data_IF_931610744076
#
_entry.id   IF_931610744076
#
_cell.length_a   1.000
_cell.length_b   1.000
_cell.length_c   1.000
_cell.angle_alpha   90.00
_cell.angle_beta   90.00
_cell.angle_gamma   90.00
#
_symmetry.space_group_name_H-M   'P 1'
#
loop_
_entity.id
_entity.type
_entity.pdbx_description
1 polymer ?
#
# COMPACT_ATOMS: atom_id res chain seq x y z
N UNK A 1 -17.65 -9.52 -14.61
CA UNK A 1 -18.07 -8.91 -13.54
C UNK A 1 -18.47 -7.30 -13.80
N UNK A 2 -19.74 -7.02 -12.50
CA UNK A 2 -20.11 -5.58 -12.69
C UNK A 2 -19.07 -5.17 -11.81
N UNK A 3 -18.96 -3.83 -11.92
CA UNK A 3 -18.69 -2.84 -10.77
C UNK A 3 -19.41 -1.91 -10.33
N UNK A 4 -20.59 -2.35 -9.46
CA UNK A 4 -21.10 -2.16 -8.60
C UNK A 4 -20.80 -0.61 -7.38
N UNK A 5 -19.91 -0.18 -7.65
CA UNK A 5 -19.76 0.76 -7.03
C UNK A 5 -18.86 2.09 -7.68
N UNK A 6 -19.28 1.61 -8.78
CA UNK A 6 -18.84 2.90 -10.11
C UNK A 6 -19.43 3.75 -10.97
N UNK A 7 -19.36 4.80 -10.69
CA UNK A 7 -20.41 5.66 -11.27
C UNK A 7 -20.40 6.13 -12.59
N UNK A 8 -21.85 5.88 -13.55
CA UNK A 8 -22.01 5.05 -15.46
C UNK A 8 -21.20 6.70 -15.68
N UNK A 9 -21.24 8.37 -15.32
CA UNK A 9 -20.83 9.23 -15.99
C UNK A 9 -19.65 9.82 -15.48
N UNK A 10 -19.17 10.65 -15.23
CA UNK A 10 -18.22 11.71 -14.75
C UNK A 10 -16.74 10.77 -13.85
N UNK A 11 -15.62 11.52 -13.46
CA UNK A 11 -14.65 11.64 -13.40
C UNK A 11 -13.48 11.17 -14.58
N UNK A 12 -12.41 11.71 -14.77
CA UNK A 12 -11.44 11.33 -15.65
C UNK A 12 -10.36 10.20 -15.91
N UNK A 13 -11.61 8.95 -16.45
CA UNK A 13 -10.88 8.03 -16.31
C UNK A 13 -11.49 7.59 -18.11
N UNK A 14 -10.62 6.92 -18.78
CA UNK A 14 -11.20 6.60 -20.11
C UNK A 14 -11.92 5.04 -20.25
N UNK A 15 -13.12 5.03 -20.04
CA UNK A 15 -14.07 3.99 -20.18
C UNK A 15 -14.02 3.55 -21.23
N UNK A 16 -13.32 3.34 -22.19
CA UNK A 16 -12.94 2.75 -23.71
C UNK A 16 -12.17 1.61 -23.19
N UNK A 17 -10.70 2.01 -22.70
CA UNK A 17 -10.05 1.57 -22.32
C UNK A 17 -9.95 0.74 -21.29
N UNK A 18 -10.33 -0.71 -21.05
CA UNK A 18 -10.18 -1.42 -20.17
C UNK A 18 -8.83 -1.89 -19.71
N UNK A 19 -8.50 -2.29 -18.40
CA UNK A 19 -7.41 -2.78 -17.59
C UNK A 19 -7.75 -3.66 -16.44
N UNK A 20 -7.18 -4.81 -16.77
CA UNK A 20 -6.97 -6.30 -16.07
C UNK A 20 -5.46 -6.12 -14.87
N UNK A 21 -6.23 -6.49 -14.12
CA UNK A 21 -4.81 -6.56 -12.86
C UNK A 21 -5.59 -7.76 -12.03
N UNK A 22 -4.29 -7.93 -11.00
CA UNK A 22 -5.06 -9.03 -10.04
C UNK A 22 -4.45 -7.95 -8.70
N UNK A 23 -5.85 -8.64 -7.62
CA UNK A 23 -5.76 -8.16 -6.16
C UNK A 23 -5.99 -9.62 -5.36
N UNK A 24 -4.90 -9.88 -4.24
CA UNK A 24 -4.99 -11.14 -3.55
C UNK A 24 -5.24 -12.37 -4.53
N UNK A 25 -4.75 -12.11 -5.76
CA UNK A 25 -5.02 -13.20 -6.18
C UNK A 25 -5.94 -13.19 -7.22
N UNK A 26 -6.73 -12.48 -6.95
CA UNK A 26 -8.28 -12.20 -7.95
C UNK A 26 -8.04 -11.10 -8.83
N UNK A 27 -8.53 -11.98 -10.10
CA UNK A 27 -8.79 -11.02 -11.23
C UNK A 27 -9.71 -10.03 -11.01
N UNK A 28 -9.08 -8.76 -11.53
CA UNK A 28 -10.18 -7.66 -11.15
C UNK A 28 -10.31 -7.06 -12.38
N UNK A 29 -10.41 -5.49 -13.12
CA UNK A 29 -10.53 -4.77 -13.99
C UNK A 29 -10.73 -3.48 -13.58
N UNK A 30 -10.27 -2.28 -14.16
CA UNK A 30 -10.54 -1.24 -14.30
C UNK A 30 -10.49 -0.61 -15.60
N UNK A 31 -9.69 0.58 -15.61
CA UNK A 31 -9.98 1.69 -16.68
C UNK A 31 -8.98 2.29 -16.70
N UNK A 32 -8.37 2.85 -17.67
CA UNK A 32 -7.29 4.07 -18.09
C UNK A 32 -7.59 5.31 -17.29
N UNK A 33 -6.57 5.76 -16.20
CA UNK A 33 -6.63 6.80 -15.69
C UNK A 33 -7.60 6.23 -14.09
N UNK A 34 -7.72 5.23 -13.80
CA UNK A 34 -8.00 4.48 -12.35
C UNK A 34 -6.40 4.70 -11.88
N UNK A 35 -6.67 4.70 -10.67
CA UNK A 35 -5.63 4.33 -9.40
C UNK A 35 -5.95 2.93 -8.69
N UNK A 36 -5.24 2.02 -8.09
CA UNK A 36 -5.38 1.02 -7.51
C UNK A 36 -6.57 1.00 -6.51
N UNK A 37 -6.63 2.29 -6.05
CA UNK A 37 -7.81 2.27 -5.11
C UNK A 37 -8.90 2.39 -5.63
N UNK A 38 -9.33 3.32 -6.91
CA UNK A 38 -10.03 3.26 -7.33
C UNK A 38 -10.88 2.52 -8.32
N UNK A 39 -9.95 1.56 -8.37
CA UNK A 39 -10.14 0.51 -9.16
C UNK A 39 -10.94 -0.67 -8.23
N UNK A 40 -10.20 -1.22 -7.09
CA UNK A 40 -10.45 -1.75 -5.97
C UNK A 40 -11.96 -1.40 -5.41
N UNK A 41 -12.53 -0.30 -5.08
CA UNK A 41 -13.57 0.74 -4.64
C UNK A 41 -14.72 -0.09 -5.97
N UNK A 42 -14.68 0.43 -6.87
CA UNK A 42 -14.96 -0.25 -7.97
C UNK A 42 -16.10 -1.11 -7.85
N UNK A 43 -15.15 -2.18 -8.06
CA UNK A 43 -14.84 -3.69 -7.80
C UNK A 43 -15.23 -3.96 -6.98
N UNK A 44 -15.95 -3.25 -5.66
CA UNK A 44 -16.18 -3.54 -4.46
C UNK A 44 -15.64 -4.06 -3.36
N UNK A 45 -14.35 -3.58 -3.34
CA UNK A 45 -13.45 -4.45 -2.54
C UNK A 45 -12.78 -2.94 -1.52
N UNK A 46 -13.41 -2.94 -0.25
CA UNK A 46 -13.23 -1.79 0.38
C UNK A 46 -12.39 -2.58 1.85
N UNK A 47 -12.18 -3.62 1.97
CA UNK A 47 -10.89 -4.07 2.74
C UNK A 47 -9.68 -4.45 1.62
N UNK A 48 -8.82 -3.33 2.89
CA UNK A 48 -7.33 -4.07 1.62
C UNK A 48 -5.99 -3.97 2.52
N UNK A 49 -6.44 -3.62 4.00
CA UNK A 49 -5.16 -4.07 5.12
C UNK A 49 -6.21 -4.03 6.56
N UNK A 50 -4.92 -4.56 7.12
CA UNK A 50 -5.14 -4.68 8.58
C UNK A 50 -4.05 -3.64 9.31
N UNK A 51 -4.66 -3.01 10.38
CA UNK A 51 -4.08 -2.42 11.59
C UNK A 51 -2.87 -2.68 12.03
N UNK A 52 -1.91 -2.32 11.86
CA UNK A 52 -0.05 -2.90 13.00
C UNK A 52 -0.66 -3.58 13.71
N UNK A 53 -1.48 -3.14 14.82
CA UNK A 53 -1.18 -3.30 16.40
C UNK A 53 -2.02 -4.56 16.70
N UNK A 54 -3.22 -3.87 16.00
CA UNK A 54 -4.29 -4.90 16.88
C UNK A 54 -5.07 -5.72 15.39
N UNK A 55 -4.80 -5.44 14.27
CA UNK A 55 -5.32 -6.35 13.38
C UNK A 55 -6.54 -5.92 12.99
N UNK A 56 -7.19 -4.72 13.37
CA UNK A 56 -8.50 -4.57 12.96
C UNK A 56 -8.42 -3.85 11.85
N UNK A 57 -9.69 -4.05 10.55
CA UNK A 57 -10.42 -4.13 9.64
C UNK A 57 -9.40 -2.57 9.01
N UNK A 58 -9.21 -2.33 7.91
CA UNK A 58 -8.62 -1.40 6.97
C UNK A 58 -8.80 -1.00 5.64
N UNK A 59 -9.59 0.01 5.54
CA UNK A 59 -10.35 0.63 3.89
C UNK A 59 -9.29 1.63 4.03
N UNK A 60 -9.89 2.44 2.58
CA UNK A 60 -9.61 3.62 2.05
C UNK A 60 -10.06 4.75 3.04
N UNK A 61 -9.25 5.57 3.38
CA UNK A 61 -9.74 6.59 4.42
C UNK A 61 -9.22 8.03 3.40
N UNK A 62 -8.09 8.47 2.53
CA UNK A 62 -7.77 9.25 1.75
C UNK A 62 -8.37 9.11 0.30
N UNK A 63 -7.80 9.77 -0.46
CA UNK A 63 -8.41 10.01 -1.98
C UNK A 63 -6.48 9.79 -2.83
N UNK A 64 -5.53 10.64 -1.97
CA UNK A 64 -4.68 11.13 -2.46
C UNK A 64 -3.30 10.39 -1.92
N UNK A 65 -2.32 11.51 -1.17
CA UNK A 65 -0.96 11.05 -0.82
C UNK A 65 -1.21 11.10 0.67
N UNK A 66 -1.92 11.65 1.52
CA UNK A 66 -2.62 11.69 2.85
C UNK A 66 -3.08 10.27 3.12
N UNK A 67 -3.30 9.10 2.21
CA UNK A 67 -3.58 7.70 2.63
C UNK A 67 -3.27 6.88 3.21
N UNK A 68 -3.62 7.32 4.98
CA UNK A 68 -2.28 5.86 5.80
C UNK A 68 -2.51 4.56 5.84
N UNK A 69 -3.87 4.04 4.99
CA UNK A 69 -3.56 2.67 5.42
C UNK A 69 -3.97 1.88 4.07
N UNK A 70 -3.87 2.18 2.95
CA UNK A 70 -4.00 1.48 1.62
C UNK A 70 -2.59 1.19 1.20
N UNK A 71 -1.53 0.68 2.11
CA UNK A 71 -0.63 0.29 1.73
C UNK A 71 -0.50 -1.12 1.11
N UNK A 72 0.33 -1.59 0.01
CA UNK A 72 0.04 -2.50 -0.55
C UNK A 72 1.55 -3.24 -1.44
N UNK A 73 1.42 -4.10 -1.60
CA UNK A 73 2.94 -4.83 -2.16
C UNK A 73 2.64 -5.18 -3.56
N UNK A 74 2.97 -4.49 -4.32
CA UNK A 74 2.68 -4.34 -5.68
C UNK A 74 3.95 -4.79 -7.02
N UNK A 75 3.62 -5.83 -7.79
CA UNK A 75 4.52 -6.28 -8.15
C UNK A 75 4.00 -6.13 -9.89
N UNK A 76 5.12 -5.68 -10.74
CA UNK A 76 4.70 -5.71 -12.21
C UNK A 76 6.23 -5.01 -12.95
N UNK A 77 5.79 -5.96 -13.91
CA UNK A 77 7.16 -6.13 -14.78
C UNK A 77 8.72 -6.82 -14.04
N UNK A 78 8.07 -7.75 -13.24
CA UNK A 78 9.30 -8.84 -12.82
C UNK A 78 9.66 -7.68 -11.17
N UNK A 79 9.35 -6.89 -11.18
CA UNK A 79 9.87 -5.69 -9.61
C UNK A 79 8.79 -5.75 -8.99
N UNK A 80 9.46 -5.78 -7.74
CA UNK A 80 8.34 -6.06 -6.66
C UNK A 80 8.50 -4.92 -5.91
N UNK A 81 7.33 -3.57 -5.25
CA UNK A 81 7.55 -2.52 -4.80
C UNK A 81 6.50 -2.82 -3.12
N UNK A 82 7.11 -2.66 -2.06
CA UNK A 82 6.62 -2.55 -0.80
C UNK A 82 5.94 -1.32 -0.50
N UNK A 83 4.71 -1.09 0.29
CA UNK A 83 3.78 0.26 0.85
C UNK A 83 3.75 0.98 -0.30
N UNK A 84 3.70 0.46 -1.38
CA UNK A 84 2.86 1.47 -2.46
C UNK A 84 1.49 1.73 -1.78
N UNK A 85 1.34 3.04 -1.81
CA UNK A 85 0.02 3.81 -1.68
C UNK A 85 -1.22 3.41 -2.66
N UNK A 86 -1.41 3.03 -2.87
CA UNK A 86 -2.59 2.53 -3.52
C UNK A 86 -3.96 3.18 -4.12
N UNK A 87 -3.75 4.50 -3.79
CA UNK A 87 -4.09 5.91 -4.23
C UNK A 87 -3.56 6.81 -4.90
N UNK A 88 -2.19 6.50 -5.26
CA UNK A 88 -0.78 7.25 -6.00
C UNK A 88 -0.64 6.42 -7.22
N UNK A 89 -0.86 5.12 -6.63
CA UNK A 89 -0.54 4.16 -8.11
C UNK A 89 -1.26 4.06 -9.43
N UNK A 90 -0.87 4.86 -10.04
CA UNK A 90 -1.86 4.43 -11.30
C UNK A 90 -1.99 2.84 -12.35
N UNK A 91 -3.31 1.97 -12.40
CA UNK A 91 -3.63 0.84 -12.61
C UNK A 91 -2.83 0.83 -14.70
N UNK A 92 -2.15 0.04 -14.18
CA UNK A 92 -1.36 -0.64 -15.58
C UNK A 92 -1.70 -2.48 -15.50
N UNK A 93 -1.81 -2.54 -16.74
CA UNK A 93 -2.11 -4.17 -17.33
C UNK A 93 -1.33 -4.89 -16.62
N UNK A 94 -1.71 -6.00 -16.27
CA UNK A 94 -0.81 -7.14 -15.96
C UNK A 94 -0.41 -6.76 -14.32
N UNK A 95 -0.79 -5.95 -13.46
CA UNK A 95 -0.35 -5.64 -12.40
C UNK A 95 -0.80 -6.07 -11.15
N UNK A 96 0.16 -6.78 -10.44
CA UNK A 96 -0.21 -7.56 -9.01
C UNK A 96 -0.31 -6.98 -7.96
N UNK A 97 -1.32 -6.87 -6.88
CA UNK A 97 -1.27 -6.13 -5.85
C UNK A 97 -1.25 -7.06 -4.61
N UNK A 98 -0.76 -7.25 -3.67
CA UNK A 98 -1.56 -8.03 -2.64
C UNK A 98 -1.51 -6.95 -1.28
N UNK A 99 -2.16 -7.30 -0.35
CA UNK A 99 -2.48 -7.04 1.19
C UNK A 99 -1.16 -7.00 2.09
N UNK A 100 -0.39 -6.72 2.49
CA UNK A 100 0.89 -6.64 3.72
C UNK A 100 0.81 -6.78 4.77
N UNK A 101 -0.30 -6.37 5.65
CA UNK A 101 -0.12 -7.12 6.87
C UNK A 101 -1.32 -7.72 7.50
N UNK A 102 -1.09 -9.02 6.87
CA UNK A 102 -2.82 -9.82 6.97
C UNK A 102 -1.83 -11.30 7.09
N UNK A 103 -2.42 -12.46 7.79
CA UNK A 103 -1.96 -13.84 7.37
C UNK A 103 -3.24 -14.70 7.98
N UNK A 104 -3.73 -15.74 7.26
CA UNK A 104 -3.39 -15.78 5.61
C UNK A 104 -4.20 -14.99 4.93
N UNK A 105 -5.02 -14.20 5.25
CA UNK A 105 -5.72 -13.30 4.64
C UNK A 105 -6.23 -11.57 5.11
N UNK A 106 -6.45 -10.99 4.03
CA UNK A 106 -7.18 -10.11 4.95
C UNK A 106 -8.50 -10.02 5.05
N UNK A 107 -9.68 -11.27 5.13
CA UNK A 107 -10.91 -10.98 5.25
C UNK A 107 -10.75 -12.16 6.72
N UNK A 108 -9.17 -12.81 6.45
CA UNK A 108 -9.44 -14.04 7.61
C UNK A 108 -7.79 -13.91 8.29
N UNK A 109 -7.93 -13.09 9.12
CA UNK A 109 -6.37 -13.00 9.87
C UNK A 109 -6.23 -13.31 11.11
N UNK A 110 -5.22 -14.74 11.13
CA UNK A 110 -4.86 -14.79 12.60
C UNK A 110 -4.29 -13.82 13.61
N UNK A 111 -3.62 -12.50 12.97
CA UNK A 111 -3.31 -11.75 13.79
C UNK A 111 -4.20 -10.75 14.81
N UNK A 112 -5.57 -10.56 14.03
CA UNK A 112 -6.51 -10.67 14.57
C UNK A 112 -7.19 -10.74 16.23
N UNK A 113 -6.37 -12.02 16.51
CA UNK A 113 -6.58 -12.17 18.33
C UNK A 113 -6.01 -10.94 18.76
N UNK A 114 -4.69 -10.16 18.49
CA UNK A 114 -4.38 -9.24 19.70
C UNK A 114 -5.22 -8.02 19.52
N UNK A 115 -6.07 -8.00 18.93
CA UNK A 115 -7.58 -6.78 19.50
C UNK A 115 -8.19 -8.04 20.86
N UNK A 116 -8.22 -8.82 20.81
CA UNK A 116 -9.13 -9.81 21.99
C UNK A 116 -7.76 -9.22 23.10
N UNK A 117 -6.53 -9.50 23.08
CA UNK A 117 -5.28 -9.36 23.95
C UNK A 117 -5.37 -7.67 24.56
N UNK A 118 -5.92 -6.66 24.16
CA UNK A 118 -5.70 -5.00 23.79
C UNK A 118 -5.58 -4.67 25.28
N UNK A 119 -5.66 -5.64 25.99
CA UNK A 119 -5.59 -5.07 27.99
C UNK A 119 -4.26 -5.22 28.18
N UNK A 120 -3.18 -6.65 27.58
CA UNK A 120 -1.94 -6.59 27.59
C UNK A 120 -0.96 -6.20 27.02
N UNK A 121 -1.33 -5.05 25.95
CA UNK A 121 -0.75 -4.52 24.92
C UNK A 121 -0.78 -2.79 25.04
N UNK A 122 -0.55 -2.04 26.22
CA UNK A 122 -0.67 -0.69 26.45
C UNK A 122 0.19 -0.01 25.79
N UNK A 123 -0.11 0.88 25.44
CA UNK A 123 1.36 1.82 24.74
C UNK A 123 2.58 2.10 25.16
N UNK A 124 3.14 1.67 24.03
CA UNK A 124 4.68 1.63 24.61
C UNK A 124 4.71 0.35 25.17
N UNK A 125 4.08 -0.37 25.17
CA UNK A 125 4.30 -2.35 25.62
C UNK A 125 5.78 -2.50 25.08
N UNK A 126 5.58 -2.57 23.51
CA UNK A 126 7.07 -3.15 23.08
C UNK A 126 8.12 -2.16 23.38
N UNK A 127 8.11 -0.96 23.79
CA UNK A 127 9.87 -0.59 24.51
C UNK A 127 10.02 -1.23 26.12
N UNK A 128 9.05 -2.24 26.51
CA UNK A 128 9.23 -2.54 27.83
C UNK A 128 9.42 -4.25 27.57
N UNK A 129 8.73 -4.78 26.67
CA UNK A 129 8.39 -5.90 26.69
C UNK A 129 10.10 -6.46 26.01
N UNK A 130 10.26 -6.18 24.93
CA UNK A 130 11.51 -6.11 23.65
C UNK A 130 12.91 -5.84 24.45
N UNK A 131 13.33 -5.20 25.53
CA UNK A 131 14.20 -4.65 25.80
C UNK A 131 15.64 -5.73 26.50
N UNK A 132 14.59 -6.55 26.62
CA UNK A 132 15.76 -7.61 27.74
C UNK A 132 15.63 -9.39 27.00
N UNK A 133 16.57 -9.71 26.62
CA UNK A 133 17.94 -9.17 26.87
C UNK A 133 18.83 -8.46 25.43
N UNK A 134 19.43 -7.40 25.80
CA UNK A 134 19.61 -6.05 24.42
C UNK A 134 20.42 -7.10 23.33
N UNK A 135 20.92 -8.35 23.23
CA UNK A 135 21.58 -9.37 22.37
C UNK A 135 20.59 -9.32 21.33
N UNK A 136 19.17 -9.64 21.61
CA UNK A 136 18.22 -10.06 21.14
C UNK A 136 17.86 -9.12 20.32
N UNK A 137 17.97 -7.79 20.14
CA UNK A 137 17.26 -7.21 19.39
C UNK A 137 17.23 -7.33 17.85
N UNK A 138 18.35 -7.50 17.30
CA UNK A 138 18.51 -7.24 16.44
C UNK A 138 18.37 -8.56 15.31
N UNK A 139 18.76 -9.75 16.40
CA UNK A 139 18.28 -10.93 16.08
C UNK A 139 17.14 -11.72 15.77
N UNK A 140 16.26 -11.62 17.14
CA UNK A 140 15.08 -12.15 17.19
C UNK A 140 13.84 -10.92 17.21
N UNK A 141 14.21 -9.76 17.91
CA UNK A 141 12.66 -9.11 18.21
C UNK A 141 12.35 -8.33 16.77
N UNK A 142 13.32 -7.25 16.32
CA UNK A 142 13.43 -6.86 14.96
C UNK A 142 12.97 -7.24 14.05
N UNK A 143 13.17 -8.25 13.76
CA UNK A 143 12.85 -8.70 12.32
C UNK A 143 11.28 -9.33 12.61
N UNK A 144 10.76 -10.15 13.46
CA UNK A 144 9.65 -10.53 14.27
C UNK A 144 8.62 -9.55 14.29
N UNK A 145 9.04 -8.34 14.89
CA UNK A 145 8.41 -7.35 14.99
C UNK A 145 8.20 -6.29 13.10
N UNK A 146 9.17 -6.72 12.89
CA UNK A 146 9.26 -5.96 10.98
C UNK A 146 7.85 -7.18 10.43
N UNK A 147 8.06 -8.49 10.56
CA UNK A 147 7.89 -9.15 9.83
C UNK A 147 5.43 -8.85 10.64
N UNK A 148 5.51 -8.67 11.93
CA UNK A 148 4.38 -9.07 12.63
C UNK A 148 3.84 -7.20 12.21
N UNK A 149 4.24 -6.50 11.79
CA UNK A 149 4.06 -4.66 11.39
C UNK A 149 3.36 -4.78 9.81
N UNK A 150 3.82 -6.16 8.98
CA UNK A 150 3.39 -6.38 7.76
C UNK A 150 4.08 -5.12 6.82
N UNK A 151 5.15 -4.56 7.36
CA UNK A 151 6.15 -4.06 6.28
C UNK A 151 6.56 -5.27 5.14
N UNK A 152 6.16 -4.29 3.82
CA UNK A 152 6.33 -5.11 2.95
C UNK A 152 8.07 -5.17 2.80
N UNK A 153 8.46 -6.43 1.70
CA UNK A 153 9.82 -6.99 1.72
C UNK A 153 10.56 -6.34 0.59
N UNK A 154 11.22 -5.64 0.27
CA UNK A 154 12.01 -4.92 -0.69
C UNK A 154 12.54 -6.06 -1.72
N UNK A 155 12.46 -5.78 -3.09
CA UNK A 155 12.90 -6.23 -3.94
C UNK A 155 14.25 -6.75 -3.68
N UNK A 156 15.04 -8.05 -4.12
CA UNK A 156 16.17 -8.50 -4.55
C UNK A 156 16.00 -8.54 -5.57
N UNK A 157 16.06 -8.32 -6.66
CA UNK A 157 16.20 -8.38 -7.84
C UNK A 157 16.44 -6.90 -8.41
N UNK A 158 17.44 -6.88 -9.23
CA UNK A 158 18.02 -5.48 -9.61
C UNK A 158 16.60 -4.99 -10.46
N UNK A 159 16.88 -3.23 -10.57
CA UNK A 159 15.70 -2.46 -10.90
C UNK A 159 16.01 -2.72 -12.70
N UNK A 160 15.19 -2.64 -13.37
CA UNK A 160 15.42 -3.25 -15.13
C UNK A 160 14.58 -1.85 -15.75
N UNK A 161 14.52 -0.79 -14.90
CA UNK A 161 14.17 0.14 -15.55
C UNK A 161 14.95 0.87 -15.46
N UNK A 162 15.18 2.13 -16.86
CA UNK A 162 15.98 2.80 -17.40
C UNK A 162 15.68 4.43 -17.07
N UNK A 163 16.15 5.17 -16.10
CA UNK A 163 15.84 6.35 -15.86
C UNK A 163 16.58 7.26 -16.76
N UNK A 164 15.62 8.17 -17.30
CA UNK A 164 16.08 9.24 -18.26
C UNK A 164 16.64 10.17 -17.40
N UNK A 165 17.39 11.32 -17.52
CA UNK A 165 17.97 12.77 -17.27
C UNK A 165 17.80 13.85 -17.93
N UNK A 166 16.49 14.33 -18.37
CA UNK A 166 16.30 15.47 -19.27
C UNK A 166 16.47 16.82 -18.54
N UNK A 167 16.75 17.68 -19.08
CA UNK A 167 16.68 18.91 -18.84
C UNK A 167 14.77 19.48 -19.22
N UNK A 168 14.33 20.06 -18.62
CA UNK A 168 13.20 20.65 -18.66
C UNK A 168 12.53 22.16 -18.24
N UNK A 169 11.79 22.53 -19.08
CA UNK A 169 11.88 24.26 -19.05
C UNK A 169 10.61 24.25 -18.82
N UNK A 170 10.16 25.12 -17.50
CA UNK A 170 9.10 25.13 -16.61
C UNK A 170 9.31 26.70 -16.22
N UNK A 171 7.89 27.13 -16.19
CA UNK A 171 7.48 28.44 -15.57
C UNK A 171 7.53 28.71 -14.12
N UNK A 172 6.96 27.50 -13.63
CA UNK A 172 6.54 27.01 -12.56
C UNK A 172 6.74 25.47 -12.32
N UNK A 173 7.80 25.28 -10.93
CA UNK A 173 7.83 23.75 -11.11
C UNK A 173 7.39 23.44 -9.55
N UNK A 174 6.06 22.84 -9.64
CA UNK A 174 5.69 22.87 -7.94
C UNK A 174 6.40 21.19 -7.58
N UNK A 175 7.09 21.18 -6.66
CA UNK A 175 7.66 19.87 -5.60
C UNK A 175 7.16 19.91 -4.64
N UNK A 176 6.75 17.93 -4.56
CA UNK A 176 5.91 17.66 -3.49
C UNK A 176 6.84 18.36 -2.35
N UNK A 177 5.97 18.21 -1.41
CA UNK A 177 6.43 18.62 0.25
C UNK A 177 7.76 18.12 0.98
N UNK A 178 8.99 17.34 0.19
CA UNK A 178 10.17 17.05 0.84
C UNK A 178 11.11 17.78 0.64
N UNK A 179 11.47 18.53 -0.42
CA UNK A 179 12.14 19.94 -0.61
C UNK A 179 11.74 21.23 -1.35
N UNK A 180 11.11 21.48 -0.45
CA UNK A 180 10.56 22.89 -0.82
C UNK A 180 11.36 24.10 -0.12
N UNK A 181 12.80 23.96 -0.66
CA UNK A 181 13.86 25.29 -0.56
C UNK A 181 13.75 26.03 -1.57
N UNK A 182 12.87 26.93 -1.30
CA UNK A 182 12.70 28.47 -2.58
C UNK A 182 14.15 29.01 -2.09
N UNK A 183 14.96 28.98 -3.22
CA UNK A 183 15.74 30.16 -3.53
C UNK A 183 15.74 31.60 -2.43
N UNK A 184 16.06 31.79 -1.51
CA UNK A 184 15.66 33.07 -1.65
C UNK A 184 16.92 34.13 -1.80
N UNK A 185 16.80 34.77 -2.70
CA UNK A 185 17.22 35.85 -3.05
C UNK A 185 17.50 36.84 -2.44
#
# INVERSE_FOLDING_TARGET
>A
MSQPFRLNKEGLINRNKKISFTFNGKKLFGYEGDTIASALIANGIHLVGRSFKYHRPRGFFGAGVEEPNAKLQVEFNGHSEPNVNATEMELVEGLSATSQNCWPSVNFDIGAINNFLKMFFPAGFYYKTFMWPKSFWYKIYEPFIRKAAGLGVASIEKDKERYEHKFEYCDLLAVSYTHLTLPTT
#
